data_IF_862110837879
#
_entry.id   IF_862110837879
#
_cell.length_a   1.000
_cell.length_b   1.000
_cell.length_c   1.000
_cell.angle_alpha   90.00
_cell.angle_beta   90.00
_cell.angle_gamma   90.00
#
_symmetry.space_group_name_H-M   'P 1'
#
loop_
_entity.id
_entity.type
_entity.pdbx_description
1 polymer ?
#
# COMPACT_ATOMS: atom_id res chain seq x y z
N UNK A 1 12.81 20.03 -20.48
CA UNK A 1 12.83 20.50 -19.11
C UNK A 1 13.89 19.19 -18.93
N UNK A 2 15.52 19.10 -18.46
CA UNK A 2 15.97 17.67 -18.53
C UNK A 2 15.05 17.48 -17.00
N UNK A 3 15.30 16.08 -17.12
CA UNK A 3 14.68 15.21 -16.19
C UNK A 3 15.88 14.76 -15.01
N UNK A 4 15.89 15.14 -13.35
CA UNK A 4 16.43 14.74 -12.49
C UNK A 4 17.06 13.25 -12.86
N UNK A 5 17.98 12.98 -12.28
CA UNK A 5 18.51 11.73 -12.56
C UNK A 5 17.72 11.30 -11.02
N UNK A 6 17.02 10.17 -10.85
CA UNK A 6 16.84 9.40 -10.23
C UNK A 6 16.90 9.16 -8.84
N UNK A 7 18.39 9.71 -8.64
CA UNK A 7 18.78 9.65 -7.24
C UNK A 7 18.83 10.67 -6.59
N UNK A 8 19.02 11.75 -7.36
CA UNK A 8 18.51 13.20 -6.86
C UNK A 8 17.01 13.20 -6.52
N UNK A 9 15.81 12.40 -6.92
CA UNK A 9 14.31 12.29 -6.74
C UNK A 9 14.56 12.00 -5.91
N UNK A 10 14.78 10.60 -5.40
CA UNK A 10 14.95 9.72 -4.14
C UNK A 10 15.92 10.43 -3.16
N UNK A 11 16.47 11.06 -3.10
CA UNK A 11 17.45 11.82 -1.87
C UNK A 11 17.48 13.40 -1.31
N UNK A 12 17.01 13.59 -2.31
CA UNK A 12 16.76 15.13 -2.49
C UNK A 12 15.57 16.12 -1.95
N UNK A 13 14.87 14.93 -2.29
CA UNK A 13 13.54 15.76 -2.33
C UNK A 13 12.85 14.80 -0.66
N UNK A 14 11.69 16.27 0.08
CA UNK A 14 11.58 15.84 1.46
C UNK A 14 10.50 14.53 1.07
N UNK A 15 10.24 13.52 1.59
CA UNK A 15 9.47 12.73 1.70
C UNK A 15 7.71 13.52 1.91
N UNK A 16 6.51 13.42 1.81
CA UNK A 16 5.94 14.04 2.45
C UNK A 16 5.44 13.87 3.97
N UNK A 17 5.06 14.75 4.40
CA UNK A 17 4.60 14.19 6.39
C UNK A 17 3.66 13.93 6.25
N UNK A 18 2.24 13.82 5.48
CA UNK A 18 1.14 12.73 5.16
C UNK A 18 1.25 11.92 4.83
N UNK A 19 2.28 11.84 4.05
CA UNK A 19 2.69 10.12 3.55
C UNK A 19 3.48 9.31 4.60
N UNK A 20 4.23 9.58 5.73
CA UNK A 20 4.86 9.26 6.58
C UNK A 20 3.83 9.49 7.71
N UNK A 21 2.94 9.64 7.97
CA UNK A 21 2.30 10.18 8.91
C UNK A 21 1.31 8.79 8.89
N UNK A 22 0.85 8.56 7.44
CA UNK A 22 -0.30 7.21 7.20
C UNK A 22 0.73 5.94 7.16
N UNK A 23 1.91 6.10 7.14
CA UNK A 23 2.85 4.55 6.88
C UNK A 23 3.42 4.21 8.24
N UNK A 24 3.68 5.32 8.79
CA UNK A 24 4.00 5.66 10.51
C UNK A 24 2.73 4.81 11.05
N UNK A 25 1.57 5.09 10.70
CA UNK A 25 0.56 4.45 11.68
C UNK A 25 -0.12 3.05 10.95
N UNK A 26 0.30 2.69 10.11
CA UNK A 26 0.37 1.18 9.13
C UNK A 26 1.27 0.30 9.89
N UNK A 27 2.43 0.52 9.66
CA UNK A 27 3.20 0.19 11.09
C UNK A 27 3.27 -0.17 12.58
N UNK A 28 2.68 1.20 12.82
CA UNK A 28 2.14 0.98 14.36
C UNK A 28 0.95 -0.01 14.20
N UNK A 29 0.09 -0.30 13.47
CA UNK A 29 -1.32 -1.16 13.54
C UNK A 29 -0.19 -2.77 13.60
N UNK A 30 0.42 -2.84 12.53
CA UNK A 30 0.97 -4.49 12.16
C UNK A 30 1.93 -4.37 13.34
N UNK A 31 2.99 -3.62 14.08
CA UNK A 31 3.83 -4.27 14.55
C UNK A 31 3.19 -4.09 16.40
N UNK A 32 2.63 -2.60 16.35
CA UNK A 32 2.35 -2.83 17.86
C UNK A 32 1.22 -3.38 18.32
N UNK A 33 0.34 -3.32 17.24
CA UNK A 33 -1.38 -3.78 17.94
C UNK A 33 -1.43 -5.03 17.17
N UNK A 34 -1.03 -5.37 15.83
CA UNK A 34 -0.64 -6.53 15.61
C UNK A 34 0.08 -7.57 16.55
N UNK A 35 1.26 -7.65 16.24
CA UNK A 35 2.26 -8.32 17.08
C UNK A 35 2.40 -8.18 18.80
N UNK A 36 2.36 -7.26 18.74
CA UNK A 36 2.67 -6.73 21.07
C UNK A 36 1.40 -6.89 21.46
N UNK A 37 0.32 -6.46 20.79
CA UNK A 37 -1.09 -6.88 21.50
C UNK A 37 -1.54 -8.08 20.88
N UNK A 38 -1.08 -9.05 20.36
CA UNK A 38 -1.41 -10.24 19.39
C UNK A 38 -3.24 -9.92 18.78
N UNK A 39 -3.58 -8.74 17.85
CA UNK A 39 -4.31 -8.54 17.35
C UNK A 39 -4.51 -9.16 16.49
N UNK A 40 -3.75 -10.13 15.85
CA UNK A 40 -3.68 -10.86 14.50
C UNK A 40 -4.32 -12.09 15.16
N UNK A 41 -3.99 -12.28 16.82
CA UNK A 41 -4.83 -13.93 17.16
C UNK A 41 -6.63 -13.51 17.58
N UNK A 42 -6.54 -11.99 18.41
CA UNK A 42 -7.24 -11.57 19.31
C UNK A 42 -8.64 -11.09 17.88
N UNK A 43 -8.21 -11.08 17.23
CA UNK A 43 -9.23 -10.25 15.83
C UNK A 43 -9.57 -10.94 14.76
N UNK A 44 -9.78 -12.10 14.16
CA UNK A 44 -10.30 -12.32 13.08
C UNK A 44 -10.24 -12.27 11.52
N UNK A 45 -10.57 -10.77 12.06
CA UNK A 45 -10.27 -9.36 10.48
C UNK A 45 -9.22 -8.83 10.64
N UNK A 46 -8.49 -8.68 11.78
CA UNK A 46 -7.00 -7.85 11.79
C UNK A 46 -6.55 -7.80 10.45
N UNK A 47 -5.81 -9.45 9.71
CA UNK A 47 -5.00 -9.24 8.87
C UNK A 47 -5.86 -8.45 7.79
N UNK A 48 -7.02 -9.28 7.15
CA UNK A 48 -7.68 -8.50 6.61
C UNK A 48 -8.25 -6.76 6.39
N UNK A 49 -8.07 -6.64 7.15
CA UNK A 49 -7.40 -4.90 7.69
C UNK A 49 -6.78 -4.31 7.12
N UNK A 50 -5.44 -4.47 7.79
CA UNK A 50 -4.21 -4.16 7.77
C UNK A 50 -3.46 -4.93 5.78
N UNK A 51 -3.83 -5.59 5.52
CA UNK A 51 -4.19 -5.98 4.34
C UNK A 51 -4.67 -4.61 2.64
N UNK A 52 -6.27 -4.78 3.19
CA UNK A 52 -6.87 -3.08 3.08
C UNK A 52 -6.01 -1.99 2.75
N UNK A 53 -5.77 -2.11 4.37
CA UNK A 53 -4.97 -0.70 4.64
C UNK A 53 -3.80 -0.30 3.62
N UNK A 54 -2.93 -1.66 3.92
CA UNK A 54 -2.00 -1.65 3.17
C UNK A 54 -1.94 -1.21 1.67
N UNK A 55 -3.05 -1.66 0.76
CA UNK A 55 -3.52 -1.41 -0.70
C UNK A 55 -3.76 -0.14 -0.86
N UNK A 56 -4.09 0.92 0.51
CA UNK A 56 -4.38 2.21 0.22
C UNK A 56 -3.15 2.50 0.53
N UNK A 57 -2.31 2.10 1.33
CA UNK A 57 -1.10 3.33 1.90
C UNK A 57 -0.52 3.21 0.31
N UNK A 58 -0.18 1.60 -0.02
CA UNK A 58 0.94 1.66 -1.07
C UNK A 58 0.14 2.88 -2.65
N UNK A 59 -0.73 2.81 -2.36
CA UNK A 59 -1.51 3.60 -4.22
C UNK A 59 -1.20 4.91 -3.63
N UNK A 60 -1.20 5.82 -2.31
CA UNK A 60 -0.64 6.69 -2.13
C UNK A 60 0.69 7.11 -2.36
N UNK A 61 1.88 6.29 -1.78
CA UNK A 61 2.77 6.13 -2.37
C UNK A 61 3.20 5.94 -3.64
N UNK A 62 2.74 4.74 -4.55
CA UNK A 62 3.18 5.21 -5.86
C UNK A 62 2.38 6.22 -6.62
N UNK A 63 1.28 7.17 -6.24
CA UNK A 63 0.67 8.30 -7.22
C UNK A 63 1.85 9.53 -6.75
N UNK A 64 2.47 9.32 -5.75
CA UNK A 64 4.23 9.78 -5.13
C UNK A 64 4.80 9.83 -6.15
N UNK A 65 5.15 8.54 -6.27
CA UNK A 65 6.49 8.40 -7.17
C UNK A 65 5.76 9.00 -9.22
N UNK A 66 4.82 8.38 -9.31
CA UNK A 66 4.17 8.58 -9.98
C UNK A 66 4.22 10.22 -10.88
N UNK A 67 4.06 10.76 -9.24
CA UNK A 67 3.90 12.73 -9.73
C UNK A 67 5.33 12.99 -10.07
N UNK A 68 6.28 12.41 -9.11
CA UNK A 68 7.69 12.96 -9.19
C UNK A 68 8.23 12.52 -10.38
N UNK A 69 7.93 11.69 -11.08
CA UNK A 69 8.44 11.04 -12.08
C UNK A 69 8.06 11.60 -13.65
N UNK A 70 6.52 12.09 -14.01
CA UNK A 70 5.95 12.21 -14.90
C UNK A 70 5.18 13.58 -14.54
N UNK A 71 5.08 14.20 -13.53
CA UNK A 71 4.69 15.42 -13.62
C UNK A 71 2.86 15.22 -12.95
N UNK A 72 2.35 16.96 -12.71
CA UNK A 72 1.02 16.47 -12.31
C UNK A 72 0.13 16.35 -13.67
N UNK A 73 0.66 17.07 -15.01
CA UNK A 73 -0.69 17.15 -15.92
C UNK A 73 0.08 15.80 -16.81
N UNK A 74 -0.70 14.39 -16.12
CA UNK A 74 0.02 13.01 -17.21
C UNK A 74 -1.76 12.41 -17.44
N UNK A 75 -1.59 11.71 -18.01
CA UNK A 75 -2.64 10.79 -18.40
C UNK A 75 -3.26 10.39 -16.82
N UNK A 76 -4.56 10.21 -17.21
CA UNK A 76 -5.06 9.58 -15.88
C UNK A 76 -4.68 8.28 -16.04
N UNK A 77 -5.27 7.63 -17.08
CA UNK A 77 -5.34 6.09 -17.40
C UNK A 77 -3.76 5.72 -17.24
N UNK A 78 -2.55 6.33 -17.69
CA UNK A 78 -1.80 5.86 -17.55
C UNK A 78 -1.05 5.68 -15.52
N UNK A 79 -1.84 6.90 -15.22
CA UNK A 79 -1.77 6.95 -13.57
C UNK A 79 -1.81 5.53 -12.76
N UNK A 80 -3.71 5.71 -13.50
CA UNK A 80 -4.05 4.53 -12.70
C UNK A 80 -3.75 3.36 -13.03
N UNK A 81 -3.39 2.78 -14.06
CA UNK A 81 -2.37 1.58 -14.40
C UNK A 81 -1.00 1.23 -13.93
N UNK A 82 -0.44 2.54 -13.52
CA UNK A 82 0.52 2.33 -12.40
C UNK A 82 0.75 2.53 -10.99
N UNK A 83 -0.54 3.13 -10.80
CA UNK A 83 -0.73 2.84 -8.96
C UNK A 83 -1.50 1.39 -8.95
N UNK A 84 -2.17 0.64 -9.73
CA UNK A 84 -2.89 -0.53 -10.06
C UNK A 84 -1.64 -1.23 -10.07
N UNK A 85 -0.95 -1.31 -10.54
CA UNK A 85 0.30 -2.49 -11.16
C UNK A 85 1.29 -2.57 -9.81
N UNK A 86 1.76 -0.96 -9.71
CA UNK A 86 2.29 -0.79 -8.05
C UNK A 86 1.75 -1.25 -7.04
N UNK A 87 0.87 -1.04 -6.63
CA UNK A 87 0.11 -1.95 -5.41
C UNK A 87 -0.30 -3.23 -5.43
N UNK A 88 -0.56 -3.86 -6.52
CA UNK A 88 -0.66 -4.82 -6.48
C UNK A 88 0.86 -5.88 -6.74
N UNK A 89 2.04 -5.45 -7.21
CA UNK A 89 2.97 -5.71 -7.54
C UNK A 89 3.84 -5.64 -5.68
N UNK A 90 3.42 -4.59 -5.19
CA UNK A 90 4.04 -4.37 -3.42
C UNK A 90 2.96 -5.92 -2.85
N UNK A 91 2.14 -6.05 -3.06
CA UNK A 91 1.33 -6.69 -2.65
C UNK A 91 1.36 -8.46 -2.60
N UNK A 92 1.75 -8.53 -4.09
CA UNK A 92 2.17 -9.87 -4.38
C UNK A 92 3.87 -10.16 -3.73
N UNK A 93 4.35 -9.05 -3.80
CA UNK A 93 5.90 -9.31 -2.81
C UNK A 93 5.71 -9.75 -1.77
N UNK A 94 4.51 -8.60 -1.27
CA UNK A 94 4.14 -8.90 0.37
C UNK A 94 4.03 -10.50 0.80
N UNK A 95 3.14 -11.40 -0.09
CA UNK A 95 2.82 -12.86 0.09
C UNK A 95 3.80 -13.73 0.26
N UNK A 96 4.70 -13.37 -1.02
CA UNK A 96 6.39 -13.89 -1.07
C UNK A 96 7.30 -13.55 0.18
N UNK A 97 7.09 -12.94 1.19
CA UNK A 97 7.66 -12.61 2.03
C UNK A 97 7.08 -13.58 2.78
N UNK A 98 5.64 -13.55 3.24
CA UNK A 98 4.98 -14.57 4.55
C UNK A 98 5.34 -15.73 3.90
N UNK A 99 5.46 -16.30 2.56
CA UNK A 99 5.75 -17.31 2.37
C UNK A 99 7.31 -18.34 2.89
N UNK A 100 8.05 -17.16 2.20
CA UNK A 100 9.44 -17.03 3.12
C UNK A 100 9.51 -17.42 3.98
N UNK A 101 9.18 -16.50 5.00
CA UNK A 101 8.88 -16.64 6.59
C UNK A 101 8.20 -18.02 6.97
N UNK A 102 7.45 -18.38 6.46
CA UNK A 102 6.84 -19.61 6.84
C UNK A 102 7.67 -20.92 5.96
N UNK A 103 8.10 -20.65 5.39
CA UNK A 103 9.52 -21.91 4.43
C UNK A 103 10.42 -21.34 5.65
N UNK A 104 11.13 -20.70 6.05
CA UNK A 104 12.79 -20.71 6.32
C UNK A 104 12.55 -20.71 8.46
N UNK A 105 11.42 -20.05 8.60
CA UNK A 105 11.60 -19.84 10.37
C UNK A 105 10.28 -19.83 10.29
N UNK A 106 9.34 -21.26 10.24
CA UNK A 106 8.13 -22.31 10.57
C UNK A 106 7.05 -21.29 11.71
N UNK A 107 7.24 -19.93 10.56
CA UNK A 107 6.17 -19.12 10.87
C UNK A 107 4.62 -19.32 10.41
N UNK A 108 3.51 -19.26 10.30
CA UNK A 108 2.72 -19.56 10.01
C UNK A 108 1.36 -18.05 9.42
N UNK A 109 2.54 -17.29 8.75
CA UNK A 109 2.13 -15.95 8.40
C UNK A 109 0.44 -15.94 7.41
N UNK A 110 1.01 -16.90 6.63
CA UNK A 110 -0.07 -17.49 5.54
C UNK A 110 -1.78 -18.28 5.83
N UNK A 111 -1.60 -18.45 7.48
CA UNK A 111 -2.26 -19.15 7.76
C UNK A 111 -3.16 -19.97 7.42
N UNK A 112 -1.83 -21.00 6.84
CA UNK A 112 -2.90 -22.10 5.77
C UNK A 112 -3.39 -23.41 6.74
N UNK A 113 -3.17 -23.50 8.11
CA UNK A 113 -3.65 -24.38 8.55
C UNK A 113 -5.16 -23.64 9.42
N UNK A 114 -5.61 -22.75 9.82
CA UNK A 114 -6.79 -21.76 9.65
C UNK A 114 -7.43 -22.09 7.97
N UNK A 115 -6.89 -22.21 7.11
CA UNK A 115 -7.49 -22.01 6.07
C UNK A 115 -7.75 -23.38 5.53
N UNK A 116 -7.45 -24.51 5.57
CA UNK A 116 -7.48 -25.86 5.87
C UNK A 116 -8.85 -26.06 6.65
N UNK A 117 -8.56 -26.00 8.10
CA UNK A 117 -9.81 -26.23 9.30
C UNK A 117 -11.06 -25.52 8.69
N UNK A 118 -10.93 -24.53 8.15
CA UNK A 118 -12.59 -23.78 7.76
C UNK A 118 -12.92 -24.63 6.39
N UNK A 119 -12.32 -25.95 5.69
CA UNK A 119 -12.31 -26.51 4.52
C UNK A 119 -12.17 -25.46 3.79
N UNK A 120 -11.18 -24.16 3.32
CA UNK A 120 -10.82 -23.53 2.33
C UNK A 120 -9.50 -24.10 1.61
N UNK A 121 -9.59 -23.63 0.51
CA UNK A 121 -8.13 -24.19 0.03
C UNK A 121 -6.80 -23.60 0.85
N UNK A 122 -5.69 -24.12 0.80
CA UNK A 122 -4.46 -23.96 1.35
C UNK A 122 -4.20 -22.33 1.06
N UNK A 123 -4.57 -22.27 -0.61
CA UNK A 123 -4.08 -20.50 -0.76
C UNK A 123 -5.15 -19.54 -0.81
N UNK A 124 -6.15 -19.75 0.23
CA UNK A 124 -7.30 -18.71 0.37
C UNK A 124 -6.93 -17.60 1.35
N UNK A 125 -6.41 -18.12 1.88
CA UNK A 125 -5.46 -16.89 2.85
C UNK A 125 -4.68 -15.81 1.78
N UNK A 126 -3.65 -16.20 1.37
CA UNK A 126 -2.85 -15.34 0.17
C UNK A 126 -3.90 -14.51 -0.73
N UNK A 127 -4.96 -15.40 -1.64
CA UNK A 127 -5.93 -15.00 -2.25
C UNK A 127 -6.72 -13.51 -1.67
N UNK A 128 -7.27 -14.23 -0.45
CA UNK A 128 -8.46 -13.26 -0.12
C UNK A 128 -7.53 -11.53 0.37
N UNK A 129 -5.90 -11.97 0.79
CA UNK A 129 -5.31 -10.37 0.90
C UNK A 129 -4.44 -9.70 -0.11
N UNK A 130 -5.15 -10.84 -1.22
CA UNK A 130 -4.37 -9.97 -2.64
C UNK A 130 -5.60 -9.57 -2.71
N UNK A 131 -7.07 -9.72 -2.99
CA UNK A 131 -8.61 -9.15 -3.32
C UNK A 131 -8.77 -8.20 -2.32
N UNK A 132 -8.28 -8.00 -0.89
CA UNK A 132 -8.64 -6.63 -0.10
C UNK A 132 -7.67 -5.70 -0.36
N UNK A 133 -6.36 -6.30 -0.72
CA UNK A 133 -5.47 -5.30 -1.40
C UNK A 133 -5.98 -4.42 -2.14
N UNK A 134 -6.56 -5.05 -3.58
CA UNK A 134 -7.13 -4.83 -4.75
C UNK A 134 -8.28 -4.03 -4.23
N UNK A 135 -9.19 -3.86 -3.25
CA UNK A 135 -10.09 -3.31 -2.61
C UNK A 135 -9.52 -1.84 -1.89
N UNK A 136 -8.17 -2.06 -0.85
CA UNK A 136 -7.58 -0.71 -0.24
C UNK A 136 -7.19 0.08 -1.65
N UNK A 137 -6.60 -0.22 -3.17
CA UNK A 137 -6.83 0.42 -4.08
C UNK A 137 -7.77 1.03 -4.59
N UNK A 138 -9.15 0.47 -5.12
CA UNK A 138 -10.08 1.21 -5.07
C UNK A 138 -10.40 2.18 -4.26
N UNK A 139 -10.49 1.99 -2.79
CA UNK A 139 -11.09 2.84 -2.05
C UNK A 139 -9.91 4.18 -2.41
N UNK A 140 -8.32 4.16 -2.81
CA UNK A 140 -7.65 5.21 -3.17
C UNK A 140 -8.15 5.85 -4.56
N UNK A 141 -9.01 5.25 -5.44
CA UNK A 141 -9.65 5.91 -6.46
C UNK A 141 -10.76 7.01 -6.00
N UNK A 142 -11.24 6.29 -5.01
CA UNK A 142 -12.34 6.60 -4.21
C UNK A 142 -11.79 8.20 -3.71
N UNK A 143 -10.97 8.03 -3.11
CA UNK A 143 -10.59 8.91 -2.41
C UNK A 143 -9.99 10.36 -3.81
N UNK A 144 -9.26 9.69 -4.53
CA UNK A 144 -8.55 10.58 -5.75
C UNK A 144 -10.12 11.55 -6.25
N UNK A 145 -10.88 10.51 -6.44
CA UNK A 145 -11.83 11.34 -7.33
C UNK A 145 -12.76 12.37 -6.60
N UNK A 146 -13.10 12.26 -5.30
CA UNK A 146 -13.76 12.60 -4.35
C UNK A 146 -12.77 14.07 -4.35
N UNK A 147 -11.85 14.35 -3.71
CA UNK A 147 -10.37 14.98 -3.67
C UNK A 147 -10.41 16.11 -4.85
N UNK A 148 -10.24 15.43 -6.46
CA UNK A 148 -10.40 15.99 -7.70
C UNK A 148 -11.42 16.90 -7.54
N UNK A 149 -12.51 16.80 -7.32
CA UNK A 149 -13.82 17.46 -7.01
C UNK A 149 -13.65 18.59 -5.94
N UNK A 150 -12.95 18.42 -4.71
CA UNK A 150 -12.95 19.52 -4.00
C UNK A 150 -11.65 20.05 -4.35
N UNK A 151 -11.08 20.46 -5.34
CA UNK A 151 -10.22 21.63 -5.66
C UNK A 151 -8.80 20.78 -5.27
N UNK A 152 -8.48 19.63 -5.08
CA UNK A 152 -7.32 18.53 -5.47
C UNK A 152 -6.58 18.74 -3.72
N UNK A 153 -6.75 19.85 -3.16
CA UNK A 153 -6.14 19.87 -1.58
C UNK A 153 -5.49 18.55 -1.30
N UNK A 154 -5.77 17.57 -1.04
CA UNK A 154 -4.84 16.62 -0.55
C UNK A 154 -3.73 15.63 -1.58
N UNK A 155 -4.27 15.82 -3.08
CA UNK A 155 -3.34 15.41 -3.79
C UNK A 155 -2.04 16.22 -4.21
N UNK A 156 -2.46 17.57 -4.08
CA UNK A 156 -1.74 18.84 -4.34
C UNK A 156 -0.71 19.17 -2.82
N UNK A 157 -1.12 18.40 -1.75
CA UNK A 157 0.00 18.12 -0.40
C UNK A 157 0.94 17.31 -0.83
N UNK A 158 0.09 16.79 -1.41
CA UNK A 158 1.53 14.85 -1.58
C UNK A 158 2.42 15.15 -2.40
N UNK A 159 1.85 16.41 -3.43
CA UNK A 159 2.45 16.77 -4.59
C UNK A 159 3.29 18.28 -4.16
N UNK A 160 3.01 18.95 -3.38
CA UNK A 160 3.42 19.78 -2.91
C UNK A 160 5.07 19.88 -3.00
N UNK A 161 6.08 19.47 -2.33
CA UNK A 161 7.25 19.28 -2.10
C UNK A 161 7.92 18.75 -3.29
N UNK A 162 7.24 18.75 -4.59
CA UNK A 162 7.67 18.33 -5.52
C UNK A 162 8.10 19.84 -6.42
N UNK A 163 7.21 21.00 -6.03
CA UNK A 163 6.93 22.54 -7.23
C UNK A 163 8.24 23.25 -6.26
N UNK A 164 8.05 23.53 -4.50
CA UNK A 164 9.66 24.16 -4.17
C UNK A 164 10.68 24.15 -5.04
N UNK A 165 10.64 24.45 -5.66
CA UNK A 165 12.59 25.16 -6.77
C UNK A 165 12.12 26.43 -6.68
#
# INVERSE_FOLDING_TARGET
>A
MAKLPLYEILFKKKFPLVLTGIITFHIFCCVVLGSVFNFYDLISWWDIYLHGFFGLVISFIAYYFFVICHGKKTNEFLMSTYVVGFGMGFGALWEIFEYLGDTWFDLDSQRVQESIGLGKSPVADTMEDLMITLVGIAVFFIIYIIDKKRNSKLMNSIAKEIEEK
#
